data_IF_500907040488
#
_entry.id   IF_500907040488
#
_cell.length_a   1.000
_cell.length_b   1.000
_cell.length_c   1.000
_cell.angle_alpha   90.00
_cell.angle_beta   90.00
_cell.angle_gamma   90.00
#
_symmetry.space_group_name_H-M   'P 1'
#
loop_
_entity.id
_entity.type
_entity.pdbx_description
1 polymer ?
#
# COMPACT_ATOMS: atom_id res chain seq x y z
N UNK A 1 -28.77 20.39 -12.67
CA UNK A 1 -29.38 19.33 -12.94
C UNK A 1 -29.14 18.65 -12.38
N UNK A 2 -29.86 17.93 -10.98
CA UNK A 2 -29.71 16.54 -10.76
C UNK A 2 -30.18 15.51 -11.55
N UNK A 3 -29.33 14.43 -11.48
CA UNK A 3 -29.66 13.07 -12.51
C UNK A 3 -30.54 12.24 -11.99
N UNK A 4 -30.90 12.40 -10.68
CA UNK A 4 -32.24 11.59 -10.08
C UNK A 4 -33.25 12.28 -10.19
N UNK A 5 -34.70 11.19 -9.70
CA UNK A 5 -35.93 12.18 -9.22
C UNK A 5 -35.95 12.52 -7.77
N UNK A 6 -36.91 13.67 -7.95
CA UNK A 6 -37.00 14.13 -6.48
C UNK A 6 -37.50 13.03 -5.79
N UNK A 7 -38.47 11.90 -5.71
CA UNK A 7 -38.89 11.37 -4.98
C UNK A 7 -37.52 10.45 -4.73
N UNK A 8 -36.68 9.80 -5.31
CA UNK A 8 -35.01 9.26 -4.91
C UNK A 8 -34.55 10.31 -3.92
N UNK A 9 -34.47 11.57 -4.29
CA UNK A 9 -34.30 12.14 -3.33
C UNK A 9 -34.70 12.44 -1.78
N UNK A 10 -35.91 12.40 -1.82
CA UNK A 10 -36.16 12.22 -0.71
C UNK A 10 -37.04 10.87 0.32
N UNK A 11 -36.58 9.69 -0.20
CA UNK A 11 -36.94 8.65 -0.26
C UNK A 11 -36.16 7.56 0.18
N UNK A 12 -35.38 7.73 -1.27
CA UNK A 12 -34.17 6.58 -1.37
C UNK A 12 -32.37 6.66 -0.65
N UNK A 13 -32.48 8.32 -0.75
CA UNK A 13 -31.08 8.53 -0.28
C UNK A 13 -31.02 8.70 1.36
N UNK A 14 -29.88 8.24 1.96
CA UNK A 14 -29.51 8.89 3.33
C UNK A 14 -29.41 9.94 3.76
N UNK A 15 -29.93 11.01 4.42
CA UNK A 15 -29.93 11.71 4.80
C UNK A 15 -28.27 12.72 5.27
N UNK A 16 -27.41 11.65 5.58
CA UNK A 16 -26.39 11.96 6.14
C UNK A 16 -25.34 10.82 5.73
N UNK A 17 -23.70 10.43 5.40
CA UNK A 17 -23.11 9.41 4.82
C UNK A 17 -22.44 8.72 6.20
N UNK A 18 -22.42 7.94 6.81
CA UNK A 18 -21.99 7.18 8.03
C UNK A 18 -20.25 7.25 7.84
N UNK A 19 -20.27 7.45 9.59
CA UNK A 19 -18.09 7.85 9.78
C UNK A 19 -17.42 7.22 9.12
N UNK A 20 -16.35 7.97 8.42
CA UNK A 20 -15.42 6.84 7.96
C UNK A 20 -14.62 6.05 8.98
N UNK A 21 -14.45 6.41 9.90
CA UNK A 21 -14.16 5.38 11.26
C UNK A 21 -14.78 3.72 11.38
N UNK A 22 -16.45 3.89 11.35
CA UNK A 22 -17.29 3.15 11.33
C UNK A 22 -17.29 2.07 9.42
N UNK A 23 -16.42 2.66 8.87
CA UNK A 23 -16.59 2.12 7.09
C UNK A 23 -15.22 1.27 6.99
N UNK A 24 -14.29 1.66 7.72
CA UNK A 24 -12.46 1.23 7.19
C UNK A 24 -12.09 0.24 8.18
N UNK A 25 -10.94 0.16 7.65
CA UNK A 25 -10.03 -1.12 8.46
C UNK A 25 -9.18 0.13 9.51
N UNK A 26 -9.33 -0.31 10.57
CA UNK A 26 -8.56 0.57 11.70
C UNK A 26 -7.00 -0.06 12.08
N UNK A 27 -6.03 -0.84 10.89
CA UNK A 27 -5.37 -1.74 11.42
C UNK A 27 -4.27 -0.12 11.37
N UNK A 28 -3.98 0.83 10.13
CA UNK A 28 -3.54 2.05 10.80
C UNK A 28 -3.98 2.86 11.80
N UNK A 29 -4.88 2.92 12.21
CA UNK A 29 -5.51 4.02 13.62
C UNK A 29 -5.05 3.20 14.55
N UNK A 30 -5.24 2.39 14.54
CA UNK A 30 -5.18 1.45 16.08
C UNK A 30 -3.48 1.49 16.46
N UNK A 31 -2.51 1.01 15.27
CA UNK A 31 -1.00 1.24 15.06
C UNK A 31 -1.03 2.35 15.42
N UNK A 32 -1.30 3.58 14.89
CA UNK A 32 -1.09 5.19 15.27
C UNK A 32 -1.26 5.14 16.44
N UNK A 33 -1.96 4.95 17.11
CA UNK A 33 -3.02 5.32 18.34
C UNK A 33 -2.21 4.67 19.62
N UNK A 34 -1.37 3.46 19.43
CA UNK A 34 -0.79 3.06 20.14
C UNK A 34 0.89 3.53 19.98
N UNK A 35 1.25 4.23 19.03
CA UNK A 35 2.90 4.43 19.06
C UNK A 35 2.45 5.80 19.80
N UNK A 36 1.29 6.50 20.12
CA UNK A 36 1.34 7.40 20.73
C UNK A 36 0.54 6.97 22.13
N UNK A 37 1.09 6.04 22.75
CA UNK A 37 0.41 5.49 24.22
C UNK A 37 -0.58 5.61 24.23
N UNK A 38 -1.61 5.45 23.99
CA UNK A 38 -3.11 5.26 23.77
C UNK A 38 -2.96 3.76 23.64
N UNK A 39 -3.38 3.07 24.90
CA UNK A 39 -3.04 1.70 25.53
C UNK A 39 -4.98 1.03 25.46
N UNK A 40 -5.72 2.10 26.11
CA UNK A 40 -7.39 1.76 26.08
C UNK A 40 -8.06 2.41 25.33
N UNK A 41 -7.86 1.38 24.14
CA UNK A 41 -8.90 2.04 22.75
C UNK A 41 -11.02 1.80 22.85
N UNK A 42 -10.46 0.79 23.75
CA UNK A 42 -12.43 0.41 24.15
C UNK A 42 -13.09 1.77 24.48
N UNK A 43 -12.02 2.36 25.67
CA UNK A 43 -12.38 3.64 26.30
C UNK A 43 -11.84 4.79 25.65
N UNK A 44 -11.45 4.94 24.55
CA UNK A 44 -11.17 5.54 23.55
C UNK A 44 -11.89 6.74 23.44
N UNK A 45 -11.87 8.42 24.05
CA UNK A 45 -12.81 9.27 23.12
C UNK A 45 -13.49 9.46 22.26
N UNK A 46 -13.45 8.45 20.97
CA UNK A 46 -14.20 8.42 19.79
C UNK A 46 -15.36 9.82 19.35
N UNK A 47 -15.38 10.66 18.80
CA UNK A 47 -16.54 11.48 18.39
C UNK A 47 -17.71 10.38 18.24
N UNK A 48 -17.62 9.49 17.52
CA UNK A 48 -18.44 7.97 17.09
C UNK A 48 -17.91 7.19 16.36
N UNK A 49 -17.82 6.47 18.00
CA UNK A 49 -16.82 5.61 17.84
C UNK A 49 -17.10 3.98 17.35
N UNK A 50 -16.02 3.80 16.81
CA UNK A 50 -15.55 2.26 15.82
C UNK A 50 -16.93 1.03 16.42
N UNK A 51 -16.86 0.19 15.69
CA UNK A 51 -18.01 -1.24 16.48
C UNK A 51 -16.34 -1.94 16.74
N UNK A 52 -17.03 -2.12 17.98
CA UNK A 52 -15.92 -3.39 19.44
C UNK A 52 -15.23 -4.51 18.37
N UNK A 53 -15.84 -5.00 17.32
CA UNK A 53 -14.94 -5.86 16.53
C UNK A 53 -14.47 -5.33 15.57
N UNK A 54 -14.48 -4.69 14.80
CA UNK A 54 -13.21 -4.14 13.94
C UNK A 54 -12.55 -3.57 14.70
N UNK A 55 -12.17 -3.05 16.15
CA UNK A 55 -11.27 -2.41 16.67
C UNK A 55 -10.47 -3.83 17.22
N UNK A 56 -10.92 -5.25 17.27
CA UNK A 56 -10.90 -6.64 17.91
C UNK A 56 -9.83 -6.57 16.59
N UNK A 57 -10.19 -6.79 15.20
CA UNK A 57 -9.94 -7.41 14.22
C UNK A 57 -8.68 -6.83 13.98
N UNK A 58 -8.86 -5.56 13.83
CA UNK A 58 -7.20 -4.50 13.74
C UNK A 58 -6.11 -5.16 14.61
N UNK A 59 -6.78 -5.01 15.93
CA UNK A 59 -5.50 -5.45 17.32
C UNK A 59 -4.75 -7.19 16.83
N UNK A 60 -5.61 -8.03 16.53
CA UNK A 60 -5.49 -9.58 16.10
C UNK A 60 -4.82 -9.13 14.95
N UNK A 61 -5.21 -8.79 14.22
CA UNK A 61 -4.24 -8.31 12.55
C UNK A 61 -2.14 -7.76 13.57
N UNK A 62 -2.88 -7.01 13.89
CA UNK A 62 -1.30 -6.12 14.40
C UNK A 62 -0.53 -7.32 15.06
N UNK A 63 -1.64 -8.13 16.36
CA UNK A 63 -0.65 -8.85 16.54
C UNK A 63 0.02 -10.27 15.70
N UNK A 64 -0.26 -10.41 14.81
CA UNK A 64 0.04 -11.50 13.60
C UNK A 64 0.68 -10.86 12.68
N UNK A 65 0.94 -9.81 12.56
CA UNK A 65 2.12 -9.36 11.91
C UNK A 65 3.49 -9.11 12.93
N UNK A 66 3.43 -9.43 14.17
CA UNK A 66 4.41 -9.21 15.09
C UNK A 66 4.20 -7.51 15.57
N UNK A 67 3.24 -7.13 15.27
CA UNK A 67 3.64 -5.60 15.91
C UNK A 67 3.48 -5.38 17.22
N UNK A 68 2.06 -5.92 17.59
CA UNK A 68 1.69 -6.14 18.91
C UNK A 68 2.45 -7.40 20.09
N UNK A 69 2.77 -7.73 20.87
CA UNK A 69 3.09 -8.65 22.29
C UNK A 69 1.19 -9.04 22.98
N UNK A 70 2.10 -9.91 23.32
CA UNK A 70 0.72 -10.64 23.86
C UNK A 70 0.54 -9.81 25.26
N UNK A 71 0.45 -9.02 25.54
CA UNK A 71 -0.17 -7.70 26.14
C UNK A 71 -0.61 -6.62 25.37
N UNK A 72 -0.65 -7.10 24.08
CA UNK A 72 -1.30 -5.98 23.31
C UNK A 72 -0.30 -4.55 23.36
N UNK A 73 0.89 -4.41 23.84
CA UNK A 73 2.26 -3.51 23.67
C UNK A 73 2.88 -3.37 22.54
N UNK A 74 3.06 -2.45 22.03
CA UNK A 74 3.75 -2.00 20.90
C UNK A 74 5.45 -2.80 20.52
N UNK A 75 5.69 -3.96 19.74
CA UNK A 75 7.14 -4.33 19.74
C UNK A 75 8.05 -3.21 19.17
N UNK A 76 9.55 -3.46 19.17
CA UNK A 76 10.37 -2.93 18.06
C UNK A 76 9.77 -2.60 16.85
N UNK A 77 9.47 -3.69 16.53
CA UNK A 77 8.93 -4.01 15.06
C UNK A 77 7.92 -3.13 15.00
N UNK A 78 6.90 -3.06 15.87
CA UNK A 78 5.68 -2.50 15.75
C UNK A 78 6.34 -0.67 15.43
N UNK A 79 7.05 -0.85 16.25
CA UNK A 79 7.66 0.99 16.51
C UNK A 79 7.87 1.25 15.15
N UNK A 80 8.83 0.67 14.24
CA UNK A 80 9.57 0.93 13.02
C UNK A 80 8.02 0.93 12.31
N UNK A 81 7.38 -0.09 12.38
CA UNK A 81 6.16 -0.32 11.12
C UNK A 81 5.24 1.51 11.22
N UNK A 82 5.00 1.34 12.57
CA UNK A 82 4.39 3.19 12.84
C UNK A 82 5.55 4.57 12.29
N UNK A 83 6.49 4.34 11.37
CA UNK A 83 7.00 5.35 10.99
C UNK A 83 6.62 5.73 9.53
N UNK A 84 6.06 4.29 9.34
CA UNK A 84 5.84 4.63 8.12
C UNK A 84 4.47 4.92 7.54
N UNK A 85 3.96 5.96 6.47
CA UNK A 85 2.44 6.15 6.05
C UNK A 85 2.39 4.83 4.95
N UNK A 86 2.24 3.47 5.08
CA UNK A 86 1.87 2.62 4.81
C UNK A 86 0.68 1.64 5.45
N UNK A 87 -0.28 0.94 4.90
CA UNK A 87 -0.52 0.49 5.56
C UNK A 87 0.35 -1.12 6.29
N UNK A 88 -0.08 -1.36 7.41
CA UNK A 88 0.37 -2.28 8.17
C UNK A 88 1.24 -3.69 8.08
N UNK A 89 0.37 -4.35 6.58
CA UNK A 89 0.57 -5.43 5.62
C UNK A 89 2.22 -4.96 5.17
N UNK A 90 2.01 -3.57 4.17
CA UNK A 90 3.12 -3.27 3.44
C UNK A 90 4.75 -2.71 4.38
N UNK A 91 4.29 -2.23 5.90
CA UNK A 91 5.03 -1.68 6.61
C UNK A 91 5.60 -2.87 7.42
N UNK A 92 5.27 -3.79 7.32
CA UNK A 92 5.74 -5.58 7.78
C UNK A 92 7.15 -5.93 6.87
N UNK A 93 6.36 -6.24 5.35
CA UNK A 93 6.81 -6.20 3.95
C UNK A 93 8.46 -5.90 4.06
N UNK A 94 8.00 -4.09 4.32
CA UNK A 94 9.11 -3.68 4.21
C UNK A 94 10.49 -3.75 4.94
N UNK A 95 9.98 -3.54 6.47
CA UNK A 95 10.67 -3.64 7.32
C UNK A 95 11.27 -5.71 7.50
N UNK A 96 10.56 -6.23 7.08
CA UNK A 96 11.27 -7.81 6.98
C UNK A 96 12.36 -7.57 5.54
N UNK A 97 12.42 -6.96 4.55
CA UNK A 97 13.03 -6.67 3.02
C UNK A 97 14.56 -6.74 3.55
N UNK A 98 15.17 -6.35 4.62
CA UNK A 98 16.41 -5.97 5.40
C UNK A 98 17.11 -7.50 5.70
N UNK A 99 16.18 -8.39 6.31
CA UNK A 99 16.81 -9.59 6.34
C UNK A 99 17.23 -10.40 5.24
N UNK A 100 16.66 -10.07 3.74
CA UNK A 100 16.84 -10.75 2.73
C UNK A 100 17.66 -9.80 1.66
N UNK A 101 17.85 -8.73 1.91
CA UNK A 101 19.06 -7.40 1.53
C UNK A 101 18.17 -7.20 -0.33
N UNK A 102 16.87 -7.20 -0.05
CA UNK A 102 15.96 -6.70 -1.18
C UNK A 102 14.93 -5.66 -0.95
N UNK A 103 15.37 -4.97 0.19
CA UNK A 103 14.96 -3.64 0.65
C UNK A 103 14.34 -2.48 -0.50
N UNK A 104 15.30 -2.51 -2.20
CA UNK A 104 15.33 -1.51 -2.97
C UNK A 104 14.02 -2.14 -3.77
N UNK A 105 13.78 -3.60 -3.96
CA UNK A 105 12.79 -4.19 -4.68
C UNK A 105 11.46 -3.98 -4.04
N UNK A 106 11.62 -4.50 -2.63
CA UNK A 106 10.48 -4.12 -1.72
C UNK A 106 9.70 -2.81 -1.75
N UNK A 107 10.63 -2.01 -1.61
CA UNK A 107 9.92 -0.61 -1.18
C UNK A 107 9.53 -0.38 -2.70
N UNK A 108 10.28 -0.71 -4.03
CA UNK A 108 9.55 -0.27 -4.87
C UNK A 108 7.66 -0.77 -5.39
N UNK A 109 7.91 -1.98 -4.79
CA UNK A 109 6.54 -2.73 -4.81
C UNK A 109 5.65 -2.21 -3.88
N UNK A 110 5.95 -1.86 -2.55
CA UNK A 110 5.03 -1.02 -1.86
C UNK A 110 4.55 0.37 -2.60
N UNK A 111 5.51 1.32 -2.60
CA UNK A 111 5.09 2.22 -3.67
C UNK A 111 4.10 2.43 -4.64
N UNK A 112 4.13 0.83 -5.67
CA UNK A 112 3.71 0.93 -6.68
C UNK A 112 2.26 0.27 -6.23
N UNK A 113 2.25 -0.33 -4.99
CA UNK A 113 0.77 -0.41 -4.72
C UNK A 113 0.20 0.52 -3.82
N UNK A 114 0.68 1.42 -3.19
CA UNK A 114 -0.09 2.58 -2.77
C UNK A 114 -0.51 3.55 -3.65
N UNK A 115 -0.05 3.45 -5.25
CA UNK A 115 -0.60 4.00 -6.18
C UNK A 115 -2.42 3.38 -6.41
N UNK A 116 -2.20 2.26 -6.59
CA UNK A 116 -3.40 1.20 -6.76
C UNK A 116 -3.49 1.01 -7.92
N UNK A 117 -4.87 0.34 -8.45
CA UNK A 117 -4.65 -0.22 -9.61
C UNK A 117 -4.93 0.84 -10.99
N UNK A 118 -4.48 2.13 -10.77
CA UNK A 118 -4.68 2.77 -11.85
C UNK A 118 -3.55 3.04 -12.49
N UNK A 119 -2.69 2.22 -12.24
CA UNK A 119 -0.91 2.52 -13.30
C UNK A 119 -1.68 2.62 -14.85
N UNK A 120 -2.29 0.62 -14.90
CA UNK A 120 -2.27 0.26 -16.28
C UNK A 120 -3.69 1.25 -16.97
N UNK A 121 -3.65 1.35 -17.91
CA UNK A 121 -5.16 1.72 -18.75
C UNK A 121 -5.28 0.64 -20.40
N UNK A 122 -6.46 0.77 -20.55
CA UNK A 122 -7.24 -0.25 -21.56
C UNK A 122 -8.19 0.94 -22.51
N UNK A 123 -7.94 1.47 -23.64
CA UNK A 123 -8.72 1.75 -23.98
C UNK A 123 -9.36 0.79 -25.05
N UNK A 124 -10.81 0.79 -25.32
CA UNK A 124 -11.52 0.05 -25.42
C UNK A 124 -11.20 -0.15 -27.08
N UNK A 125 -10.78 0.56 -27.95
CA UNK A 125 -10.43 0.78 -29.12
C UNK A 125 -8.93 -0.20 -29.22
N UNK A 126 -7.95 0.29 -28.34
CA UNK A 126 -6.89 -0.72 -28.39
C UNK A 126 -6.25 -1.84 -27.85
N UNK A 127 -7.26 -2.54 -26.90
CA UNK A 127 -7.19 -3.89 -26.16
C UNK A 127 -5.74 -4.49 -26.17
N UNK A 128 -5.85 -5.25 -27.81
CA UNK A 128 -5.36 -6.06 -27.68
C UNK A 128 -3.48 -5.19 -27.79
N UNK A 129 -3.56 -4.48 -27.93
CA UNK A 129 -2.24 -3.66 -28.01
C UNK A 129 -1.58 -3.79 -26.37
N UNK A 130 -2.74 -2.83 -25.90
CA UNK A 130 -2.24 -2.53 -24.80
C UNK A 130 -1.77 -3.82 -23.78
N UNK A 131 -2.87 -5.12 -23.98
CA UNK A 131 -2.98 -6.49 -23.53
C UNK A 131 -1.45 -6.99 -23.57
N UNK A 132 -0.85 -7.09 -25.05
CA UNK A 132 0.66 -7.53 -25.34
C UNK A 132 1.78 -6.43 -24.43
N UNK A 133 1.75 -5.28 -24.92
CA UNK A 133 2.36 -3.89 -23.71
C UNK A 133 2.13 -4.60 -22.67
N UNK A 134 1.29 -4.76 -21.73
CA UNK A 134 1.35 -5.58 -20.04
C UNK A 134 1.69 -6.97 -20.60
N UNK A 135 1.59 -7.81 -20.90
CA UNK A 135 2.20 -8.98 -20.98
C UNK A 135 3.62 -8.78 -20.82
N UNK A 136 4.57 -7.97 -21.92
CA UNK A 136 5.84 -7.91 -21.13
C UNK A 136 6.29 -7.32 -19.98
N UNK A 137 5.41 -7.13 -19.32
CA UNK A 137 5.82 -6.99 -17.62
C UNK A 137 5.64 -7.97 -17.11
N UNK A 138 5.00 -9.10 -17.07
CA UNK A 138 4.99 -10.70 -17.00
C UNK A 138 5.80 -11.66 -17.71
N UNK A 139 6.98 -10.98 -18.20
CA UNK A 139 8.11 -11.75 -18.43
C UNK A 139 8.34 -12.82 -17.64
N UNK A 140 9.09 -14.07 -17.48
CA UNK A 140 9.26 -15.23 -16.98
C UNK A 140 8.09 -15.66 -15.92
N UNK A 141 7.13 -15.95 -16.36
CA UNK A 141 5.46 -16.09 -16.10
C UNK A 141 5.59 -15.69 -14.04
N UNK A 142 5.84 -14.70 -14.13
CA UNK A 142 6.31 -13.70 -12.35
C UNK A 142 4.85 -13.36 -11.97
N UNK A 143 4.82 -13.60 -10.80
CA UNK A 143 3.40 -12.70 -9.96
C UNK A 143 3.37 -11.16 -10.34
N UNK A 144 2.08 -11.20 -9.80
CA UNK A 144 2.07 -9.89 -9.96
C UNK A 144 2.89 -8.20 -9.22
N UNK A 145 3.12 -8.85 -8.77
CA UNK A 145 4.11 -8.23 -7.58
C UNK A 145 5.36 -7.68 -8.24
N UNK A 146 5.84 -8.76 -9.36
CA UNK A 146 7.13 -8.86 -9.67
C UNK A 146 6.76 -7.93 -10.80
N UNK A 147 5.69 -8.28 -11.76
CA UNK A 147 5.29 -7.26 -13.02
C UNK A 147 5.73 -5.89 -12.65
N UNK A 148 4.85 -5.08 -11.08
CA UNK A 148 4.68 -4.12 -10.87
C UNK A 148 6.17 -3.26 -10.66
N UNK A 149 7.21 -4.10 -10.42
CA UNK A 149 8.81 -3.69 -10.01
C UNK A 149 8.96 -4.10 -11.25
N UNK A 150 9.05 -4.85 -12.32
CA UNK A 150 9.20 -4.21 -13.82
C UNK A 150 8.86 -3.18 -14.42
N UNK A 151 7.88 -3.07 -14.20
CA UNK A 151 7.30 -1.74 -14.74
C UNK A 151 7.86 -0.57 -14.26
N UNK A 152 7.91 -0.46 -13.20
CA UNK A 152 9.05 0.99 -12.64
C UNK A 152 10.47 0.59 -12.86
N UNK A 153 10.87 -0.37 -13.01
CA UNK A 153 12.29 -0.29 -12.97
C UNK A 153 12.42 0.10 -14.27
N UNK A 154 11.86 -0.77 -15.91
CA UNK A 154 11.89 -0.40 -17.20
C UNK A 154 11.67 1.32 -17.26
N UNK A 155 10.49 1.74 -17.06
CA UNK A 155 10.10 3.40 -17.08
C UNK A 155 11.52 4.05 -16.64
N UNK A 156 11.71 3.71 -15.17
CA UNK A 156 13.57 4.26 -14.63
C UNK A 156 14.38 4.02 -15.56
N UNK A 157 14.58 3.12 -16.19
CA UNK A 157 15.36 2.86 -17.17
C UNK A 157 15.52 3.55 -18.68
N UNK A 158 14.31 3.82 -18.84
CA UNK A 158 14.00 4.81 -20.06
C UNK A 158 13.62 6.34 -19.42
N UNK A 159 14.43 6.50 -18.48
CA UNK A 159 14.88 7.84 -18.15
C UNK A 159 13.26 8.92 -17.60
N UNK A 160 12.48 8.06 -17.00
CA UNK A 160 11.17 8.56 -16.81
C UNK A 160 10.28 9.12 -17.89
N UNK A 161 10.06 8.60 -18.91
CA UNK A 161 10.24 8.89 -20.40
C UNK A 161 8.06 8.78 -20.85
N UNK A 162 7.87 10.22 -20.77
CA UNK A 162 6.11 10.00 -20.97
C UNK A 162 6.15 8.97 -21.90
N UNK A 163 6.88 9.64 -23.08
CA UNK A 163 6.64 8.37 -24.89
C UNK A 163 6.48 6.97 -24.28
N UNK A 164 7.33 6.75 -23.28
CA UNK A 164 7.22 5.46 -22.63
C UNK A 164 6.09 4.81 -22.09
N UNK A 165 5.47 5.59 -21.25
CA UNK A 165 4.08 5.53 -20.70
C UNK A 165 3.13 5.33 -21.60
N UNK A 166 2.92 6.14 -22.82
CA UNK A 166 2.23 5.94 -23.68
C UNK A 166 2.11 4.93 -24.61
N UNK A 167 3.52 4.52 -24.82
CA UNK A 167 3.59 3.27 -25.57
C UNK A 167 3.46 2.02 -25.20
N UNK A 168 3.54 2.33 -23.69
CA UNK A 168 3.39 0.90 -23.04
C UNK A 168 2.10 0.80 -22.23
N UNK A 169 1.05 1.75 -22.44
CA UNK A 169 -0.18 1.99 -22.08
C UNK A 169 -0.31 2.03 -20.07
N UNK A 170 0.69 2.75 -20.07
CA UNK A 170 0.83 3.21 -18.40
C UNK A 170 0.55 4.26 -17.78
N UNK A 171 -0.13 4.28 -17.27
CA UNK A 171 -0.78 6.21 -16.78
C UNK A 171 0.58 6.68 -16.13
N UNK A 172 1.60 7.83 -16.85
CA UNK A 172 2.23 8.54 -16.09
C UNK A 172 1.98 9.69 -14.93
N UNK A 173 0.89 10.06 -14.76
CA UNK A 173 0.38 10.67 -13.37
C UNK A 173 0.74 9.74 -12.08
N UNK A 174 0.27 8.46 -11.98
CA UNK A 174 0.25 7.76 -11.30
C UNK A 174 2.02 6.68 -11.02
N UNK A 175 2.48 6.96 -12.19
CA UNK A 175 4.18 6.65 -12.72
C UNK A 175 4.85 7.69 -11.49
N UNK A 176 4.62 8.89 -11.89
CA UNK A 176 5.39 10.16 -10.90
C UNK A 176 4.91 10.41 -9.94
N UNK A 177 3.38 9.62 -9.02
CA UNK A 177 3.22 9.65 -7.44
C UNK A 177 3.72 8.58 -7.18
N UNK A 178 4.13 7.58 -7.93
CA UNK A 178 4.84 6.09 -7.25
C UNK A 178 6.35 6.97 -6.97
N UNK A 179 6.94 7.31 -7.84
CA UNK A 179 8.09 7.67 -7.77
C UNK A 179 8.31 9.09 -6.71
N UNK A 180 7.31 9.98 -6.29
CA UNK A 180 7.62 10.79 -5.35
C UNK A 180 7.15 10.13 -3.62
N UNK A 181 6.44 9.16 -3.74
CA UNK A 181 6.39 8.33 -2.34
C UNK A 181 7.36 7.35 -2.29
N UNK A 182 8.41 6.80 -3.39
CA UNK A 182 9.22 6.35 -3.28
C UNK A 182 10.66 7.15 -2.21
N UNK A 183 10.65 8.35 -3.12
CA UNK A 183 11.85 9.28 -2.43
C UNK A 183 11.74 9.71 -0.91
N UNK A 184 10.04 9.85 -1.05
CA UNK A 184 9.69 9.90 0.68
C UNK A 184 9.85 8.42 1.65
N UNK A 185 9.96 7.19 1.36
CA UNK A 185 10.02 6.03 1.46
C UNK A 185 11.64 5.61 2.14
N UNK A 186 12.53 6.33 1.12
CA UNK A 186 14.46 6.18 0.82
C UNK A 186 14.68 7.13 2.38
N UNK A 187 13.96 8.12 2.66
CA UNK A 187 13.81 8.89 3.64
C UNK A 187 13.65 7.95 5.15
N UNK A 188 12.78 7.78 5.29
CA UNK A 188 12.25 7.33 6.13
C UNK A 188 12.96 6.02 6.82
N UNK A 189 13.16 4.59 5.85
CA UNK A 189 14.19 3.66 5.92
C UNK A 189 15.17 4.16 6.53
N UNK A 190 16.05 5.46 6.36
CA UNK A 190 17.09 5.64 7.19
C UNK A 190 16.53 6.09 8.82
N UNK A 191 15.33 6.41 8.74
CA UNK A 191 15.22 6.98 9.70
C UNK A 191 14.97 5.47 11.21
N UNK A 192 14.35 3.92 10.23
CA UNK A 192 13.84 3.16 11.15
C UNK A 192 15.37 2.33 10.79
N UNK A 193 16.64 2.96 10.59
CA UNK A 193 18.25 2.01 10.19
C UNK A 193 18.11 1.22 9.57
N UNK A 194 17.27 0.87 8.39
CA UNK A 194 17.00 0.10 7.10
C UNK A 194 18.12 0.26 5.99
N UNK A 195 19.06 -0.45 5.80
CA UNK A 195 19.89 -0.09 4.35
C UNK A 195 19.10 -0.43 3.08
N UNK A 196 18.89 0.73 2.32
CA UNK A 196 18.99 0.78 0.66
C UNK A 196 19.78 -0.83 0.60
N UNK A 197 19.23 -1.69 0.22
CA UNK A 197 20.43 -3.26 -0.79
C UNK A 197 19.30 -3.46 -1.49
N UNK A 198 20.03 -3.72 -2.39
CA UNK A 198 19.25 -4.43 -3.98
C UNK A 198 20.41 -5.97 -4.28
N UNK A 199 18.99 -6.90 -4.12
CA UNK A 199 19.25 -8.08 -5.01
C UNK A 199 18.65 -8.99 -6.20
N UNK A 200 18.56 -7.94 -7.24
CA UNK A 200 17.52 -8.28 -8.16
C UNK A 200 17.77 -10.05 -8.60
N UNK A 201 18.21 -10.40 -8.27
CA UNK A 201 18.56 -12.05 -8.56
C UNK A 201 17.86 -13.15 -7.44
N UNK A 202 17.98 -12.40 -5.96
CA UNK A 202 17.06 -13.01 -5.05
C UNK A 202 15.55 -13.26 -5.25
N UNK A 203 14.80 -14.01 -6.22
CA UNK A 203 13.76 -13.62 -6.54
C UNK A 203 12.60 -14.41 -4.85
N UNK A 204 13.21 -15.67 -4.55
CA UNK A 204 13.01 -15.94 -3.22
C UNK A 204 12.82 -15.43 -2.40
N UNK A 205 14.01 -14.24 -1.74
CA UNK A 205 13.74 -13.38 -1.01
C UNK A 205 12.71 -12.49 -1.07
N UNK A 206 12.51 -11.90 -2.38
CA UNK A 206 11.66 -10.95 -2.74
C UNK A 206 9.96 -11.44 -2.14
N UNK A 207 9.92 -12.92 -2.66
CA UNK A 207 8.80 -13.80 -2.10
C UNK A 207 8.72 -14.02 -0.81
N UNK A 208 10.09 -14.80 0.26
CA UNK A 208 9.55 -14.41 1.42
C UNK A 208 9.05 -13.19 1.98
N UNK A 209 9.73 -11.61 1.09
CA UNK A 209 8.93 -10.56 1.79
C UNK A 209 7.60 -10.46 2.13
N UNK A 210 6.70 -10.88 1.00
CA UNK A 210 5.61 -10.80 1.12
C UNK A 210 4.59 -11.99 1.04
N UNK A 211 5.01 -12.81 1.61
CA UNK A 211 4.44 -14.06 2.66
C UNK A 211 5.09 -13.87 4.02
#
# INVERSE_FOLDING_TARGET
FRLYTAWSFQNELDPNTVPEIQRTNLGNVVLMLKSLGINDLMHFDFMDPPPAETLLRALEQLYALGALNDRGELTKLGRKMAEFPLDPMLSKTLCASDKYKVSDEIMTICCMLSCGNTIFYRPKDKLQLADHAHKSFHIGNVGDHIALLNVYNTWRDADFSVQWCYENFVQQRTMKTARDIREQLVKLLERVEIEPTSNVNDMDGIKKCIT
#
